data_IF_894532177656
#
_entry.id   IF_894532177656
#
_cell.length_a   1.000
_cell.length_b   1.000
_cell.length_c   1.000
_cell.angle_alpha   90.00
_cell.angle_beta   90.00
_cell.angle_gamma   90.00
#
_symmetry.space_group_name_H-M   'P 1'
#
loop_
_entity.id
_entity.type
_entity.pdbx_description
1 polymer ?
#
# COMPACT_ATOMS: atom_id res chain seq x y z
N UNK A 1 0.12 -9.90 0.45
CA UNK A 1 1.01 -8.69 1.36
C UNK A 1 -0.12 -7.58 2.32
N UNK A 2 0.34 -6.85 2.98
CA UNK A 2 -0.51 -5.92 3.57
C UNK A 2 0.27 -5.03 3.19
N UNK A 3 -0.86 -4.11 3.19
CA UNK A 3 0.25 -2.73 3.26
C UNK A 3 -1.06 -1.62 4.02
N UNK A 4 -0.49 -0.12 4.26
CA UNK A 4 -1.16 0.79 4.83
C UNK A 4 -1.42 1.78 4.02
N UNK A 5 -2.19 2.52 4.08
CA UNK A 5 -2.32 3.69 3.66
C UNK A 5 -2.77 4.74 4.73
N UNK A 6 -2.03 6.01 4.35
CA UNK A 6 -2.73 6.99 5.30
C UNK A 6 -2.68 8.37 4.50
N UNK A 7 -3.56 8.75 4.73
CA UNK A 7 -3.75 10.39 4.40
C UNK A 7 -3.40 11.29 4.44
N UNK A 8 -2.64 11.63 6.01
CA UNK A 8 -1.67 12.06 6.76
C UNK A 8 -2.15 13.15 7.79
N UNK A 9 -3.93 13.37 8.12
CA UNK A 9 -4.68 13.90 9.00
C UNK A 9 -4.87 14.90 8.24
N UNK A 10 -5.03 14.66 7.00
CA UNK A 10 -5.94 16.24 5.82
C UNK A 10 -7.41 15.66 6.06
N UNK A 11 -8.13 16.81 5.65
CA UNK A 11 -9.35 17.00 5.78
C UNK A 11 -10.52 16.25 4.50
N UNK A 12 -9.54 15.80 3.78
CA UNK A 12 -9.57 15.09 2.62
C UNK A 12 -9.68 13.98 1.93
N UNK A 13 -10.52 12.99 2.20
CA UNK A 13 -10.51 11.52 2.09
C UNK A 13 -10.71 11.29 0.89
N UNK A 14 -10.74 9.87 0.29
CA UNK A 14 -10.42 9.21 -0.86
C UNK A 14 -11.34 7.72 -0.66
N UNK A 15 -12.51 7.88 -1.39
CA UNK A 15 -13.18 6.80 -2.09
C UNK A 15 -11.92 5.35 -2.46
N UNK A 16 -13.32 4.06 -2.37
CA UNK A 16 -12.21 3.19 -2.64
C UNK A 16 -11.02 2.90 -4.01
N UNK A 17 -9.60 2.70 -3.80
CA UNK A 17 -9.15 2.46 -4.76
C UNK A 17 -8.72 1.49 -5.32
N UNK A 18 -8.26 1.12 -6.58
CA UNK A 18 -7.86 0.12 -7.29
C UNK A 18 -6.32 0.33 -7.38
N UNK A 19 -5.09 -0.03 -7.13
CA UNK A 19 -3.96 0.38 -7.13
C UNK A 19 -2.95 -0.69 -7.43
N UNK A 20 -2.73 -0.97 -9.19
CA UNK A 20 -2.06 -1.88 -9.67
C UNK A 20 -0.55 -1.57 -9.20
N UNK A 21 0.23 -2.92 -9.04
CA UNK A 21 1.48 -2.78 -8.61
C UNK A 21 2.49 -4.22 -9.29
N UNK A 22 3.33 -3.62 -9.72
CA UNK A 22 4.12 -4.73 -10.02
C UNK A 22 5.07 -5.12 -9.01
N UNK A 23 5.72 -6.30 -9.17
CA UNK A 23 6.45 -7.08 -7.81
C UNK A 23 7.45 -7.82 -8.55
N UNK A 24 8.49 -6.99 -8.07
CA UNK A 24 9.92 -7.24 -8.29
C UNK A 24 10.78 -8.00 -7.83
N UNK A 25 12.09 -8.64 -8.29
CA UNK A 25 12.59 -9.44 -7.56
C UNK A 25 14.06 -8.05 -6.89
N UNK A 26 15.41 -8.45 -6.51
CA UNK A 26 16.05 -7.71 -6.22
C UNK A 26 17.21 -7.02 -6.72
N UNK A 27 16.58 -6.85 -8.21
CA UNK A 27 17.40 -7.20 -9.48
C UNK A 27 16.74 -5.86 -10.16
N UNK A 28 15.37 -5.83 -9.61
CA UNK A 28 14.14 -4.90 -10.09
C UNK A 28 13.35 -5.57 -11.43
N UNK A 29 13.70 -7.10 -11.72
CA UNK A 29 13.07 -7.32 -12.73
C UNK A 29 11.55 -7.49 -12.08
N UNK A 30 10.63 -7.30 -13.40
CA UNK A 30 8.81 -7.87 -12.62
C UNK A 30 8.64 -8.98 -13.03
N UNK A 31 8.47 -9.82 -11.62
CA UNK A 31 7.67 -11.46 -11.32
C UNK A 31 6.34 -10.77 -11.83
N UNK A 32 5.54 -10.40 -11.29
CA UNK A 32 3.99 -10.11 -11.46
C UNK A 32 3.09 -8.88 -11.50
N UNK A 33 2.00 -8.29 -12.34
CA UNK A 33 1.93 -7.55 -11.85
C UNK A 33 0.04 -7.69 -11.73
N UNK A 34 0.11 -7.18 -10.54
CA UNK A 34 -1.22 -7.51 -9.38
C UNK A 34 -1.94 -6.39 -9.04
N UNK A 35 -3.11 -6.41 -8.91
CA UNK A 35 -4.25 -5.25 -8.44
C UNK A 35 -4.67 -5.61 -7.13
N UNK A 36 -4.50 -4.52 -5.95
CA UNK A 36 -4.75 -4.30 -4.53
C UNK A 36 -5.86 -3.56 -5.01
N UNK A 37 -6.75 -3.75 -3.76
CA UNK A 37 -7.90 -2.65 -3.67
C UNK A 37 -8.26 -2.04 -2.69
N UNK A 38 -8.68 -1.10 -2.20
CA UNK A 38 -8.73 -0.57 -0.71
C UNK A 38 -10.58 -0.32 -0.38
N UNK A 39 -10.73 -0.10 0.72
CA UNK A 39 -12.11 0.69 1.73
C UNK A 39 -11.92 1.81 0.93
N UNK A 40 -12.79 2.67 1.26
CA UNK A 40 -12.82 4.11 1.30
C UNK A 40 -12.07 4.42 2.75
N UNK A 41 -11.64 5.67 2.52
CA UNK A 41 -10.56 6.24 3.75
C UNK A 41 -10.33 7.61 3.89
N UNK A 42 -9.94 8.12 5.16
CA UNK A 42 -9.77 9.61 5.21
C UNK A 42 -11.07 10.62 5.61
N UNK A 43 -11.87 10.39 5.20
CA UNK A 43 -13.03 10.95 5.81
C UNK A 43 -13.34 11.75 6.74
N UNK A 44 -12.62 11.45 8.01
CA UNK A 44 -12.66 11.07 9.64
C UNK A 44 -11.12 11.17 9.89
N UNK A 45 -11.39 11.66 11.25
CA UNK A 45 -9.60 11.17 11.70
C UNK A 45 -9.14 9.81 12.07
N UNK A 46 -11.08 8.90 12.24
CA UNK A 46 -11.11 7.35 13.15
C UNK A 46 -10.65 6.70 11.75
N UNK A 47 -10.25 7.56 10.61
CA UNK A 47 -10.45 6.77 9.29
C UNK A 47 -9.70 7.12 8.84
N UNK A 48 -8.57 7.97 9.23
CA UNK A 48 -7.18 8.55 8.88
C UNK A 48 -6.30 7.43 7.98
N UNK A 49 -6.38 6.06 8.41
CA UNK A 49 -5.93 4.78 7.66
C UNK A 49 -6.37 4.08 7.78
N UNK A 50 -5.92 3.03 6.30
CA UNK A 50 -6.72 1.88 5.96
C UNK A 50 -5.62 1.22 5.86
N UNK A 51 -5.69 -0.23 5.91
CA UNK A 51 -5.44 -1.36 5.44
C UNK A 51 -5.56 -2.53 4.45
N UNK A 52 -4.97 -2.72 3.50
CA UNK A 52 -4.82 -3.40 2.41
C UNK A 52 -4.33 -4.58 2.01
N UNK A 53 -4.79 -5.38 1.33
CA UNK A 53 -4.33 -6.87 1.26
C UNK A 53 -4.26 -7.06 -0.39
N UNK A 54 -2.45 -7.00 -0.56
CA UNK A 54 -2.34 -7.72 -1.78
C UNK A 54 -1.90 -9.21 -1.88
N UNK A 55 -3.11 -10.13 -2.80
CA UNK A 55 -3.34 -11.22 -2.74
C UNK A 55 -2.32 -12.22 -4.09
N UNK A 56 -1.27 -12.94 -4.24
CA UNK A 56 -0.81 -13.52 -5.37
C UNK A 56 -0.70 -14.78 -4.86
N UNK A 57 -0.69 -16.19 -5.51
CA UNK A 57 0.39 -17.03 -5.24
C UNK A 57 1.78 -16.49 -4.49
N UNK A 58 1.98 -17.12 -3.56
CA UNK A 58 3.67 -17.16 -3.01
C UNK A 58 4.85 -16.85 -3.79
N UNK A 59 5.05 -16.05 -4.73
CA UNK A 59 6.03 -15.59 -5.86
C UNK A 59 7.06 -15.96 -4.83
N UNK A 60 8.16 -16.47 -4.95
CA UNK A 60 9.45 -16.82 -4.49
C UNK A 60 9.78 -15.18 -4.77
N UNK A 61 11.04 -15.05 -4.25
CA UNK A 61 12.05 -13.77 -4.41
C UNK A 61 11.25 -12.19 -4.52
N UNK A 62 10.35 -12.03 -4.50
CA UNK A 62 9.90 -10.80 -4.20
C UNK A 62 10.52 -9.76 -3.26
N UNK A 63 11.16 -8.93 -3.39
CA UNK A 63 12.17 -7.94 -2.67
C UNK A 63 11.23 -6.18 -2.64
N UNK A 64 11.05 -5.90 -4.02
CA UNK A 64 10.00 -4.35 -4.02
C UNK A 64 8.67 -4.98 -4.72
N UNK A 65 8.15 -3.62 -4.76
CA UNK A 65 6.85 -3.12 -5.42
C UNK A 65 7.03 -2.11 -6.19
N UNK A 66 6.25 -1.70 -7.33
CA UNK A 66 6.19 -0.69 -7.61
C UNK A 66 4.93 -0.43 -8.27
N UNK A 67 4.29 1.32 -7.66
CA UNK A 67 2.71 1.12 -8.17
C UNK A 67 3.17 1.98 -9.74
N UNK A 68 1.76 1.03 -10.45
CA UNK A 68 1.86 1.89 -11.65
C UNK A 68 0.95 2.46 -12.40
N UNK A 69 -0.37 2.28 -11.42
CA UNK A 69 -1.31 2.43 -11.82
C UNK A 69 -2.43 2.93 -10.41
N UNK A 70 -3.21 4.07 -10.39
CA UNK A 70 -3.97 4.26 -9.10
C UNK A 70 -5.22 4.58 -10.02
N UNK A 71 -6.18 4.24 -9.53
CA UNK A 71 -7.70 4.72 -9.96
C UNK A 71 -8.35 4.43 -8.55
N UNK A 72 -9.39 6.41 -8.52
CA UNK A 72 -10.28 6.37 -7.30
C UNK A 72 -11.72 6.38 -8.02
N UNK A 73 -12.58 5.14 -7.25
CA UNK A 73 -13.95 5.32 -7.42
C UNK A 73 -14.55 6.73 -6.14
N UNK A 74 -14.95 7.50 -7.16
CA UNK A 74 -15.68 9.06 -6.83
C UNK A 74 -16.64 9.28 -7.64
N UNK A 75 -17.63 8.67 -6.48
CA UNK A 75 -19.02 9.36 -7.15
C UNK A 75 -20.24 8.42 -7.92
N UNK A 76 -19.57 6.95 -7.97
CA UNK A 76 -20.00 5.83 -8.58
C UNK A 76 -18.66 5.67 -10.19
N UNK A 77 -18.22 6.91 -10.72
CA UNK A 77 -17.15 7.06 -10.78
C UNK A 77 -15.74 6.59 -11.16
N UNK A 78 -15.09 5.68 -12.16
CA UNK A 78 -13.39 5.74 -11.83
C UNK A 78 -13.15 6.75 -12.52
N UNK A 79 -12.33 7.29 -11.52
CA UNK A 79 -11.48 8.56 -11.89
C UNK A 79 -9.29 7.99 -11.78
N UNK A 80 -8.37 8.43 -12.75
CA UNK A 80 -7.35 8.12 -12.53
C UNK A 80 -6.88 9.29 -11.62
N UNK A 81 -6.20 8.13 -10.59
CA UNK A 81 -5.46 9.19 -9.41
C UNK A 81 -3.97 9.38 -9.89
N UNK A 82 -3.48 10.60 -9.72
CA UNK A 82 -2.49 10.63 -9.70
C UNK A 82 -1.15 10.17 -9.56
N UNK A 83 -0.50 9.61 -9.97
CA UNK A 83 0.91 8.90 -8.80
C UNK A 83 1.43 9.55 -8.18
N UNK A 84 1.66 10.86 -7.94
CA UNK A 84 2.34 11.67 -7.53
C UNK A 84 1.73 12.38 -5.91
N UNK A 85 0.51 11.72 -5.70
CA UNK A 85 0.16 11.32 -4.58
C UNK A 85 0.84 10.69 -3.14
N UNK A 86 1.30 9.91 -3.72
CA UNK A 86 1.39 8.58 -2.94
C UNK A 86 3.09 9.04 -2.57
N UNK A 87 3.38 9.00 -1.00
CA UNK A 87 4.60 9.35 -0.87
C UNK A 87 4.89 7.61 0.12
N UNK A 88 5.49 7.11 -1.15
CA UNK A 88 5.71 5.38 -0.21
C UNK A 88 7.18 5.01 0.15
N UNK A 89 7.52 3.96 1.05
CA UNK A 89 8.08 3.65 1.88
C UNK A 89 9.41 3.24 0.91
N UNK A 90 9.88 3.95 0.11
CA UNK A 90 11.14 3.66 -1.02
C UNK A 90 12.55 3.26 -0.12
N UNK A 91 12.21 2.93 1.44
CA UNK A 91 13.51 2.50 1.96
C UNK A 91 13.81 1.45 2.63
N UNK A 92 14.99 0.47 2.74
CA UNK A 92 14.61 -0.72 3.58
C UNK A 92 14.97 -0.61 5.30
N UNK A 93 13.92 -0.59 6.07
CA UNK A 93 14.13 -0.14 7.32
C UNK A 93 14.85 -0.92 8.10
N UNK A 94 15.45 -0.87 9.01
CA UNK A 94 16.35 -1.28 10.25
C UNK A 94 14.99 -2.56 10.80
N UNK A 95 15.80 -3.84 11.11
CA UNK A 95 14.52 -4.75 11.84
C UNK A 95 14.94 -4.46 13.36
N UNK A 96 14.01 -3.69 14.51
CA UNK A 96 13.85 -3.64 15.21
C UNK A 96 13.83 -4.60 15.98
N UNK A 97 13.84 -5.46 17.14
CA UNK A 97 13.79 -6.50 17.83
C UNK A 97 13.90 -6.38 19.39
N UNK A 98 13.13 -6.92 20.42
CA UNK A 98 13.33 -6.47 21.84
C UNK A 98 13.80 -7.75 22.21
N UNK A 99 14.98 -7.66 23.60
CA UNK A 99 15.25 -8.68 24.15
C UNK A 99 14.50 -8.83 25.48
N UNK A 100 13.68 -10.14 25.65
CA UNK A 100 13.11 -10.07 26.63
C UNK A 100 14.87 -10.53 28.15
N UNK A 101 13.96 -10.07 29.32
CA UNK A 101 14.34 -9.76 30.09
C UNK A 101 13.37 -10.61 31.08
N UNK A 102 13.45 -12.02 31.38
CA UNK A 102 12.69 -13.19 32.17
C UNK A 102 12.96 -12.27 33.65
N UNK A 103 11.71 -11.73 33.63
CA UNK A 103 11.45 -11.06 35.21
C UNK A 103 10.74 -12.51 36.25
N UNK A 104 12.15 -13.17 36.50
CA UNK A 104 11.53 -14.30 37.81
C UNK A 104 11.08 -13.80 39.04
#
# INVERSE_FOLDING_TARGET
YQFRLDNGGNDEGFGPLTITLQLKDKYGQTLVTRKMETEAFGDSNATRTTDAFLETECVENVATTEIIKATEESNGHRVSLPLSVFNPQDYHPLLITVSGKNVN
#
